data_IF_744311517294
#
_entry.id   IF_744311517294
#
_cell.length_a   1.000
_cell.length_b   1.000
_cell.length_c   1.000
_cell.angle_alpha   90.00
_cell.angle_beta   90.00
_cell.angle_gamma   90.00
#
_symmetry.space_group_name_H-M   'P 1'
#
loop_
_entity.id
_entity.type
_entity.pdbx_description
1 polymer ?
#
# COMPACT_ATOMS: atom_id res chain seq x y z
N UNK A 1 -16.51 -1.36 -8.81
CA UNK A 1 -15.53 -1.38 -9.87
C UNK A 1 -14.13 -1.96 -9.66
N UNK A 2 -13.75 -3.39 -10.38
CA UNK A 2 -12.79 -4.19 -9.97
C UNK A 2 -11.24 -3.48 -10.34
N UNK A 3 -10.11 -4.52 -9.17
CA UNK A 3 -8.75 -3.74 -9.52
C UNK A 3 -8.46 -4.12 -10.79
N UNK A 4 -7.79 -3.51 -12.07
CA UNK A 4 -7.29 -3.77 -12.91
C UNK A 4 -5.90 -3.64 -12.77
N UNK A 5 -5.59 -3.27 -11.05
CA UNK A 5 -3.85 -3.27 -11.00
C UNK A 5 -3.91 -4.65 -10.60
N UNK A 6 -3.97 -6.22 -10.94
CA UNK A 6 -3.79 -7.23 -10.27
C UNK A 6 -3.36 -7.81 -10.95
N UNK A 7 -2.73 -7.97 -12.34
CA UNK A 7 -2.24 -8.45 -13.42
C UNK A 7 -0.53 -8.05 -13.34
N UNK A 8 0.06 -7.04 -12.44
CA UNK A 8 1.35 -7.26 -12.63
C UNK A 8 1.95 -7.96 -11.49
N UNK A 9 1.94 -8.90 -12.15
CA UNK A 9 2.79 -10.14 -11.08
C UNK A 9 4.56 -9.89 -11.43
N UNK A 10 4.92 -9.75 -10.56
CA UNK A 10 6.52 -9.15 -10.97
C UNK A 10 7.43 -10.57 -10.99
N UNK A 11 7.21 -11.37 -12.04
CA UNK A 11 8.32 -12.52 -12.59
C UNK A 11 9.85 -12.22 -12.59
N UNK A 12 10.36 -13.14 -11.55
CA UNK A 12 11.41 -12.75 -11.54
C UNK A 12 12.76 -13.56 -12.78
N UNK A 13 13.21 -12.57 -13.33
CA UNK A 13 14.18 -12.96 -14.25
C UNK A 13 15.37 -14.13 -14.16
N UNK A 14 15.13 -15.58 -14.48
CA UNK A 14 16.25 -16.42 -14.34
C UNK A 14 16.84 -16.53 -15.54
N UNK A 15 17.93 -15.33 -15.47
CA UNK A 15 19.09 -15.44 -15.86
C UNK A 15 20.34 -16.51 -16.33
N UNK A 16 19.83 -17.46 -17.29
CA UNK A 16 20.18 -18.93 -17.69
C UNK A 16 22.16 -18.94 -17.58
N UNK A 17 22.72 -18.93 -16.59
CA UNK A 17 24.09 -19.04 -16.39
C UNK A 17 24.72 -19.27 -15.56
N UNK A 18 24.38 -18.33 -14.49
CA UNK A 18 25.18 -18.13 -13.41
C UNK A 18 24.94 -19.44 -11.88
N UNK A 19 25.67 -19.73 -11.53
CA UNK A 19 25.57 -20.67 -10.26
C UNK A 19 25.16 -19.65 -9.01
N UNK A 20 24.20 -19.72 -8.83
CA UNK A 20 23.53 -19.29 -7.56
C UNK A 20 24.36 -19.39 -6.29
N UNK A 21 25.24 -18.90 -5.54
CA UNK A 21 25.85 -19.27 -3.97
C UNK A 21 24.80 -19.09 -3.47
N UNK A 22 24.14 -19.73 -2.82
CA UNK A 22 23.53 -19.66 -1.51
C UNK A 22 23.93 -18.56 -0.50
N UNK A 23 22.94 -18.00 -0.43
CA UNK A 23 23.25 -17.11 0.52
C UNK A 23 22.45 -17.51 2.01
N UNK A 24 23.46 -17.41 2.91
CA UNK A 24 23.17 -17.82 4.88
C UNK A 24 22.13 -16.98 4.70
N UNK A 25 20.85 -17.72 5.70
CA UNK A 25 19.50 -17.36 6.23
C UNK A 25 19.95 -15.98 7.48
N UNK A 26 20.46 -15.34 7.67
CA UNK A 26 20.47 -13.85 8.38
C UNK A 26 18.96 -14.04 9.32
N UNK A 27 19.17 -14.59 10.81
CA UNK A 27 18.46 -14.99 11.14
C UNK A 27 17.67 -12.96 11.42
N UNK A 28 16.80 -12.70 11.29
CA UNK A 28 16.06 -11.64 11.80
C UNK A 28 15.98 -11.06 13.36
N UNK A 29 16.77 -10.06 13.26
CA UNK A 29 16.33 -9.76 14.85
C UNK A 29 15.45 -8.88 14.95
N UNK A 30 14.49 -9.56 16.01
CA UNK A 30 12.90 -8.66 16.68
C UNK A 30 13.41 -7.38 16.68
N UNK A 31 12.98 -6.50 15.89
CA UNK A 31 13.15 -5.02 16.44
C UNK A 31 11.97 -4.50 16.93
N UNK A 32 12.11 -3.73 17.89
CA UNK A 32 11.11 -2.98 19.00
C UNK A 32 9.82 -3.01 18.62
N UNK A 33 9.06 -3.40 19.42
CA UNK A 33 7.95 -2.35 19.21
C UNK A 33 7.65 -1.42 19.29
N UNK A 34 7.05 0.08 18.53
CA UNK A 34 7.08 1.41 18.77
C UNK A 34 5.72 1.37 19.48
N UNK A 35 6.01 1.86 21.14
CA UNK A 35 5.35 1.99 22.20
C UNK A 35 4.06 3.39 21.84
N UNK A 36 3.27 2.67 21.19
CA UNK A 36 1.75 3.49 21.29
C UNK A 36 1.41 3.28 22.46
N UNK A 37 1.26 4.45 23.16
CA UNK A 37 0.59 4.72 24.63
C UNK A 37 -1.49 4.58 23.91
N UNK A 38 -1.47 3.16 23.67
CA UNK A 38 -3.20 2.99 23.70
C UNK A 38 -3.59 2.67 24.83
N UNK A 39 -4.24 2.93 25.67
CA UNK A 39 -4.85 1.37 26.69
C UNK A 39 -5.16 -0.06 26.33
N UNK A 40 -4.28 -0.69 25.87
CA UNK A 40 -4.40 -2.12 25.81
C UNK A 40 -6.25 -2.01 26.55
N UNK A 41 -7.05 -2.98 26.22
CA UNK A 41 -8.05 -3.61 26.84
C UNK A 41 -7.36 -4.48 28.01
N UNK A 42 -7.62 -4.63 29.27
CA UNK A 42 -6.79 -4.94 30.25
C UNK A 42 -7.38 -6.51 29.74
N UNK A 43 -5.98 -7.29 29.25
CA UNK A 43 -6.11 -9.09 28.70
C UNK A 43 -7.08 -9.89 29.64
N UNK A 44 -6.67 -9.40 30.40
CA UNK A 44 -7.03 -10.29 32.01
C UNK A 44 -8.57 -10.00 32.71
N UNK A 45 -9.38 -8.67 32.27
CA UNK A 45 -10.78 -8.57 32.49
C UNK A 45 -11.85 -9.69 31.54
N UNK A 46 -11.25 -9.25 30.04
CA UNK A 46 -11.76 -9.81 28.95
C UNK A 46 -11.77 -11.28 28.65
N UNK A 47 -11.14 -11.75 29.48
CA UNK A 47 -10.76 -13.18 29.39
C UNK A 47 -11.44 -13.85 30.51
N UNK A 48 -11.49 -13.23 31.86
CA UNK A 48 -12.57 -13.87 32.81
C UNK A 48 -14.01 -13.47 32.84
N UNK A 49 -14.83 -12.48 31.69
CA UNK A 49 -16.09 -12.55 31.12
C UNK A 49 -15.90 -13.23 29.84
N UNK A 50 -15.43 -14.32 28.89
CA UNK A 50 -15.37 -15.07 28.17
C UNK A 50 -15.51 -14.12 27.11
N UNK A 51 -14.78 -13.36 26.48
CA UNK A 51 -14.34 -12.40 25.41
C UNK A 51 -15.15 -10.76 25.68
N UNK A 52 -15.96 -11.07 26.58
CA UNK A 52 -16.76 -9.41 27.02
C UNK A 52 -15.62 -8.32 27.56
N UNK A 53 -15.50 -7.23 27.45
CA UNK A 53 -15.07 -6.30 27.64
C UNK A 53 -15.50 -4.81 27.84
N UNK A 54 -15.08 -4.41 28.98
CA UNK A 54 -15.53 -3.46 29.84
C UNK A 54 -15.75 -1.70 28.56
N UNK A 55 -17.16 -1.15 28.57
CA UNK A 55 -17.35 -0.17 27.87
C UNK A 55 -16.48 1.20 28.51
N UNK A 56 -15.70 1.89 27.64
CA UNK A 56 -15.38 3.10 28.35
C UNK A 56 -15.69 4.40 27.68
N UNK A 57 -16.28 4.05 26.36
CA UNK A 57 -17.05 5.24 25.87
C UNK A 57 -18.09 4.99 25.39
N UNK A 58 -18.80 6.29 25.35
CA UNK A 58 -20.86 6.57 25.11
C UNK A 58 -20.52 5.72 23.41
N UNK A 59 -19.61 6.01 22.60
CA UNK A 59 -19.35 5.54 21.40
C UNK A 59 -19.35 4.14 20.95
N UNK A 60 -19.07 3.31 21.86
CA UNK A 60 -18.58 1.77 22.27
C UNK A 60 -19.50 1.33 22.22
N UNK A 61 -20.56 1.57 22.97
CA UNK A 61 -22.14 1.21 23.26
C UNK A 61 -22.56 1.17 22.35
N UNK A 62 -22.77 0.11 21.31
CA UNK A 62 -23.31 0.05 20.43
C UNK A 62 -23.56 -1.85 20.09
N UNK A 63 -24.40 -2.67 19.73
CA UNK A 63 -24.84 -3.80 19.37
C UNK A 63 -24.81 -4.61 20.52
N UNK A 64 -24.25 -6.07 20.32
CA UNK A 64 -24.49 -6.69 21.53
C UNK A 64 -24.00 -6.54 22.60
N UNK A 65 -24.64 -6.34 23.89
CA UNK A 65 -24.12 -5.91 25.39
C UNK A 65 -24.51 -6.36 26.41
N UNK A 66 -23.85 -6.90 27.57
CA UNK A 66 -24.58 -7.61 28.88
C UNK A 66 -23.95 -6.22 29.78
N UNK A 67 -25.13 -6.19 30.37
CA UNK A 67 -24.85 -5.52 31.64
C UNK A 67 -24.93 -6.31 33.17
N UNK A 68 -23.52 -6.11 33.56
CA UNK A 68 -23.49 -6.32 34.99
C UNK A 68 -23.75 -5.22 36.00
N UNK A 69 -24.41 -5.77 37.25
CA UNK A 69 -24.68 -4.94 37.89
C UNK A 69 -24.28 -5.22 39.10
N UNK A 70 -23.75 -6.19 39.81
CA UNK A 70 -22.92 -7.08 40.73
C UNK A 70 -21.57 -7.65 40.28
N UNK A 71 -21.00 -8.32 40.76
CA UNK A 71 -19.43 -8.92 40.95
C UNK A 71 -20.30 -10.65 39.93
N UNK A 72 -19.55 -10.46 38.58
CA UNK A 72 -20.40 -11.76 37.50
C UNK A 72 -21.69 -11.73 37.46
N UNK A 73 -22.45 -10.90 38.20
CA UNK A 73 -24.01 -11.17 38.02
C UNK A 73 -24.41 -10.16 36.85
N UNK A 74 -25.26 -11.00 35.37
CA UNK A 74 -25.95 -10.24 34.56
C UNK A 74 -27.56 -9.70 34.72
N UNK A 75 -27.76 -8.76 33.89
CA UNK A 75 -28.93 -8.64 33.64
C UNK A 75 -29.61 -8.87 32.78
N UNK A 76 -30.82 -10.51 33.25
CA UNK A 76 -31.44 -11.58 32.87
C UNK A 76 -32.88 -11.12 32.31
N UNK A 77 -33.66 -11.31 30.94
CA UNK A 77 -34.68 -11.44 30.66
C UNK A 77 -35.83 -12.45 30.60
N UNK A 78 -36.92 -12.25 31.25
CA UNK A 78 -37.48 -12.99 31.37
C UNK A 78 -38.62 -13.11 30.78
N UNK A 79 -39.10 -14.35 30.58
CA UNK A 79 -40.05 -15.09 29.59
C UNK A 79 -41.66 -14.00 29.98
N UNK A 80 -42.37 -13.40 30.86
CA UNK A 80 -43.22 -12.37 31.54
C UNK A 80 -43.01 -11.43 31.04
N UNK A 81 -41.79 -11.02 30.38
CA UNK A 81 -41.58 -9.50 30.24
C UNK A 81 -41.35 -8.72 31.38
N UNK A 82 -40.54 -9.06 32.29
CA UNK A 82 -39.69 -8.61 33.13
C UNK A 82 -38.27 -8.73 33.11
N UNK A 83 -37.48 -8.31 34.18
CA UNK A 83 -36.00 -8.17 34.06
C UNK A 83 -35.47 -8.72 35.48
N UNK A 84 -34.38 -10.14 35.44
CA UNK A 84 -34.42 -10.55 36.83
C UNK A 84 -32.69 -10.18 36.87
N UNK A 85 -32.11 -10.01 38.13
CA UNK A 85 -30.48 -10.35 37.96
C UNK A 85 -30.10 -11.68 37.78
N UNK A 86 -28.96 -11.92 37.18
CA UNK A 86 -28.94 -13.31 37.09
C UNK A 86 -27.96 -14.18 38.51
N UNK A 87 -27.86 -15.54 38.24
CA UNK A 87 -27.10 -16.01 39.40
C UNK A 87 -25.78 -15.75 38.55
N UNK A 88 -24.43 -15.64 39.80
CA UNK A 88 -23.26 -15.59 39.93
C UNK A 88 -22.41 -16.21 38.56
N UNK A 89 -21.89 -15.66 37.84
CA UNK A 89 -20.77 -16.84 37.12
C UNK A 89 -19.63 -16.66 37.61
N UNK A 90 -19.06 -18.38 36.67
CA UNK A 90 -17.80 -18.29 37.19
C UNK A 90 -16.82 -17.77 36.63
N UNK A 91 -15.53 -17.26 37.10
CA UNK A 91 -14.74 -16.73 35.89
C UNK A 91 -14.13 -17.89 34.67
N UNK A 92 -14.55 -16.78 33.55
CA UNK A 92 -14.20 -17.06 32.31
C UNK A 92 -15.58 -17.89 31.43
N UNK A 93 -16.50 -17.89 32.29
CA UNK A 93 -18.24 -18.14 31.69
C UNK A 93 -18.44 -16.63 30.84
N UNK A 94 -18.80 -16.93 29.70
CA UNK A 94 -19.83 -16.29 28.99
C UNK A 94 -21.23 -16.06 29.44
N UNK A 95 -21.52 -14.39 29.25
CA UNK A 95 -23.53 -14.41 29.52
C UNK A 95 -24.43 -15.50 29.03
N UNK A 96 -25.14 -15.58 29.56
CA UNK A 96 -26.09 -16.47 28.77
C UNK A 96 -27.32 -15.67 27.53
N UNK A 97 -27.54 -16.69 26.24
CA UNK A 97 -28.12 -15.97 25.56
C UNK A 97 -29.61 -15.37 26.05
N UNK A 98 -29.66 -15.50 27.33
CA UNK A 98 -30.60 -14.46 28.17
C UNK A 98 -30.49 -13.00 28.87
N UNK A 99 -29.19 -13.50 29.04
CA UNK A 99 -28.66 -11.96 29.75
C UNK A 99 -27.44 -10.99 28.15
N UNK A 100 -27.34 -11.67 27.28
CA UNK A 100 -27.25 -11.03 26.17
C UNK A 100 -28.36 -10.10 25.12
N UNK A 101 -28.26 -8.67 25.82
CA UNK A 101 -29.03 -7.54 25.25
C UNK A 101 -28.14 -7.17 24.08
N UNK A 102 -29.37 -6.05 23.20
CA UNK A 102 -28.62 -5.65 22.10
C UNK A 102 -29.01 -3.93 22.60
N UNK A 103 -27.65 -2.82 22.42
CA UNK A 103 -27.94 -1.71 22.41
C UNK A 103 -28.30 -0.96 21.73
N UNK A 104 -29.06 -0.01 21.19
CA UNK A 104 -29.00 0.63 20.00
C UNK A 104 -29.16 2.24 20.23
N UNK A 105 -28.19 2.89 19.73
CA UNK A 105 -28.16 4.41 19.85
C UNK A 105 -29.15 4.91 19.38
N UNK A 106 -29.76 5.63 20.12
CA UNK A 106 -30.79 6.48 19.74
C UNK A 106 -30.62 7.57 19.58
N UNK A 107 -29.94 8.83 20.27
CA UNK A 107 -29.15 9.84 20.15
C UNK A 107 -27.36 9.69 20.53
N UNK A 108 -26.79 10.91 20.51
CA UNK A 108 -25.72 10.79 21.04
C UNK A 108 -25.15 11.07 22.33
N UNK A 109 -26.66 11.04 23.11
CA UNK A 109 -26.34 10.94 24.61
C UNK A 109 -27.16 9.89 25.33
N UNK A 110 -28.37 9.29 24.13
CA UNK A 110 -29.22 8.27 24.79
C UNK A 110 -29.33 6.87 23.86
N UNK A 111 -29.47 5.63 25.09
CA UNK A 111 -29.59 4.34 24.22
C UNK A 111 -30.71 3.72 24.39
N UNK A 112 -30.73 2.83 23.78
CA UNK A 112 -32.12 1.83 23.47
C UNK A 112 -31.59 0.73 23.79
N UNK A 113 -31.98 -0.17 24.99
CA UNK A 113 -31.98 -1.58 25.14
C UNK A 113 -32.60 -2.43 24.70
N UNK A 114 -32.61 -3.75 23.84
CA UNK A 114 -33.34 -4.59 23.60
C UNK A 114 -33.19 -5.37 24.04
N UNK A 115 -33.89 -6.78 24.56
CA UNK A 115 -33.93 -8.10 25.08
C UNK A 115 -33.74 -8.57 23.99
N UNK A 116 -33.18 -10.20 24.33
CA UNK A 116 -33.07 -11.60 23.41
C UNK A 116 -34.38 -11.69 22.71
N UNK A 117 -35.65 -11.53 23.74
CA UNK A 117 -37.14 -11.54 23.31
C UNK A 117 -37.41 -10.84 22.05
N UNK A 118 -36.23 -9.41 21.95
CA UNK A 118 -36.89 -8.63 21.13
C UNK A 118 -37.58 -7.41 21.49
N UNK A 119 -37.99 -7.34 22.74
CA UNK A 119 -38.84 -6.47 23.32
C UNK A 119 -37.55 -5.37 23.81
N UNK A 120 -37.91 -4.08 23.86
CA UNK A 120 -37.14 -3.06 24.82
C UNK A 120 -37.30 -3.23 25.87
N UNK A 121 -36.33 -2.48 26.94
CA UNK A 121 -36.21 -2.35 28.13
C UNK A 121 -37.07 -0.48 28.27
N UNK A 122 -38.22 -0.92 28.96
CA UNK A 122 -38.87 0.30 29.20
C UNK A 122 -39.10 0.08 31.21
N UNK A 123 -39.40 1.88 31.37
CA UNK A 123 -39.93 2.19 32.68
C UNK A 123 -41.26 1.92 32.97
N UNK A 124 -41.91 1.12 33.76
CA UNK A 124 -43.55 1.02 34.21
C UNK A 124 -43.76 2.49 34.60
N UNK A 125 -45.17 2.74 35.14
CA UNK A 125 -45.15 3.47 36.25
C UNK A 125 -44.97 3.25 37.73
N UNK A 126 -44.94 1.95 38.31
CA UNK A 126 -44.92 1.24 38.99
C UNK A 126 -43.14 1.66 39.34
N UNK A 127 -42.56 2.28 38.84
CA UNK A 127 -40.73 2.40 39.19
C UNK A 127 -39.81 0.82 38.34
N UNK A 128 -40.96 0.00 38.29
CA UNK A 128 -40.29 -1.45 37.82
C UNK A 128 -39.82 -1.38 36.53
N UNK A 129 -38.71 -2.21 35.93
CA UNK A 129 -38.30 -2.30 34.53
C UNK A 129 -39.40 -3.17 34.17
N UNK A 130 -39.91 -3.28 32.80
CA UNK A 130 -40.63 -4.05 31.89
C UNK A 130 -39.87 -4.25 30.41
N UNK A 131 -39.91 -5.42 29.81
CA UNK A 131 -39.63 -5.60 28.32
C UNK A 131 -41.27 -5.73 27.42
N UNK A 132 -41.47 -5.01 27.59
CA UNK A 132 -43.61 -5.09 26.66
C UNK A 132 -43.28 -4.86 25.64
N UNK A 133 -42.51 -3.50 25.16
CA UNK A 133 -42.56 -2.78 23.74
C UNK A 133 -41.97 -3.08 22.92
N UNK A 134 -41.86 -3.00 21.34
CA UNK A 134 -41.44 -3.37 20.42
C UNK A 134 -41.12 -1.77 19.50
N UNK A 135 -41.30 -0.82 20.30
CA UNK A 135 -41.20 0.33 19.50
C UNK A 135 -40.16 1.24 20.73
N UNK A 136 -39.11 2.49 20.46
CA UNK A 136 -38.34 2.71 20.83
C UNK A 136 -39.07 4.21 21.32
N UNK A 137 -39.81 4.27 22.63
CA UNK A 137 -40.64 5.68 22.73
C UNK A 137 -39.82 6.17 23.94
N UNK A 138 -40.14 7.24 24.57
CA UNK A 138 -40.01 7.77 25.60
C UNK A 138 -39.14 6.79 26.55
N UNK A 139 -39.75 6.20 27.15
CA UNK A 139 -39.75 5.27 28.61
C UNK A 139 -38.76 3.99 28.19
N UNK A 140 -38.50 3.68 26.91
CA UNK A 140 -36.97 3.06 26.52
C UNK A 140 -36.06 3.81 26.20
N UNK A 141 -35.66 4.77 26.34
CA UNK A 141 -34.94 5.55 26.44
C UNK A 141 -33.87 5.89 27.57
N UNK A 142 -32.64 5.27 27.36
CA UNK A 142 -31.76 5.24 28.58
C UNK A 142 -30.64 6.11 28.24
N UNK A 143 -30.07 6.75 29.76
CA UNK A 143 -29.04 7.45 29.47
C UNK A 143 -27.34 6.90 30.37
N UNK A 144 -26.60 6.49 30.03
CA UNK A 144 -25.81 6.18 30.65
C UNK A 144 -25.01 7.17 30.93
N UNK A 145 -24.46 7.28 32.17
CA UNK A 145 -24.21 8.48 32.87
C UNK A 145 -22.56 7.59 33.30
N UNK A 146 -21.17 8.52 32.99
CA UNK A 146 -20.35 7.81 33.19
C UNK A 146 -19.16 8.76 34.33
N UNK A 147 -19.19 8.48 35.58
CA UNK A 147 -18.30 9.50 36.68
C UNK A 147 -17.08 8.51 37.40
N UNK A 148 -16.13 9.21 37.19
CA UNK A 148 -15.06 8.28 38.25
C UNK A 148 -14.68 7.56 37.74
N UNK A 149 -14.58 6.49 36.43
CA UNK A 149 -14.57 5.27 36.16
C UNK A 149 -15.41 4.30 36.38
N UNK A 150 -16.69 4.98 37.05
CA UNK A 150 -17.80 4.03 37.38
C UNK A 150 -19.14 4.75 36.09
N UNK A 151 -19.85 3.95 35.77
CA UNK A 151 -21.11 4.40 35.28
C UNK A 151 -22.31 3.48 35.85
N UNK A 152 -23.46 4.24 35.62
CA UNK A 152 -24.99 4.14 35.79
C UNK A 152 -25.83 4.56 34.58
N UNK A 153 -26.99 3.67 35.30
CA UNK A 153 -27.89 3.60 33.95
C UNK A 153 -28.93 4.73 34.33
N UNK A 154 -28.98 6.01 33.98
CA UNK A 154 -30.13 6.79 33.72
C UNK A 154 -31.26 6.66 33.38
N UNK A 155 -32.63 6.42 33.62
CA UNK A 155 -34.05 5.84 33.31
C UNK A 155 -34.78 7.66 32.67
N UNK A 156 -35.85 7.42 31.91
CA UNK A 156 -36.88 8.31 31.86
C UNK A 156 -37.41 8.94 32.69
N UNK A 157 -37.29 8.79 33.78
CA UNK A 157 -37.76 8.80 35.13
C UNK A 157 -37.25 9.99 35.77
N UNK A 158 -35.67 9.82 35.33
CA UNK A 158 -34.27 10.65 35.95
C UNK A 158 -34.46 9.81 36.97
N UNK A 159 -34.31 8.21 37.33
CA UNK A 159 -34.08 7.63 38.24
C UNK A 159 -32.92 7.03 37.35
N UNK A 160 -32.24 5.97 38.73
CA UNK A 160 -31.20 5.16 38.19
C UNK A 160 -31.57 3.73 38.07
N UNK A 161 -31.36 2.62 37.39
CA UNK A 161 -31.31 1.26 37.38
C UNK A 161 -30.85 0.71 38.80
N UNK A 162 -31.74 0.09 39.41
CA UNK A 162 -30.84 -0.71 40.45
C UNK A 162 -31.70 -2.38 40.75
N UNK A 163 -31.31 -2.87 41.63
CA UNK A 163 -31.78 -3.94 41.89
C UNK A 163 -32.87 -4.51 43.19
N UNK A 164 -33.65 -4.81 43.56
CA UNK A 164 -34.12 -5.69 44.93
C UNK A 164 -33.31 -6.48 45.53
N UNK A 165 -33.55 -6.38 47.03
CA UNK A 165 -33.00 -8.16 47.35
C UNK A 165 -33.40 -9.35 47.00
N UNK A 166 -34.85 -9.33 45.78
CA UNK A 166 -35.43 -10.52 45.55
C UNK A 166 -34.58 -10.83 43.93
N UNK A 167 -33.50 -9.91 43.62
CA UNK A 167 -33.23 -9.84 42.33
C UNK A 167 -33.82 -9.11 41.29
N UNK A 168 -35.15 -8.40 41.52
CA UNK A 168 -35.73 -7.61 40.50
C UNK A 168 -35.28 -6.47 40.11
N UNK A 169 -35.67 -6.26 39.24
CA UNK A 169 -34.82 -4.78 38.68
C UNK A 169 -36.07 -3.60 38.74
N UNK A 170 -35.82 -2.75 39.54
CA UNK A 170 -36.32 -1.47 39.55
C UNK A 170 -35.26 -0.18 39.46
N UNK A 171 -36.11 0.91 39.38
CA UNK A 171 -35.46 2.57 38.92
C UNK A 171 -36.14 3.17 39.19
N UNK A 172 -35.59 3.30 40.72
CA UNK A 172 -36.38 4.14 42.12
C UNK A 172 -35.58 5.10 42.84
N UNK A 173 -33.84 4.87 42.70
CA UNK A 173 -33.49 6.06 43.08
C UNK A 173 -32.70 7.00 42.41
N UNK A 174 -33.26 8.33 42.58
CA UNK A 174 -32.34 9.70 41.80
C UNK A 174 -31.31 9.54 42.39
N UNK A 175 -30.31 8.96 42.85
CA UNK A 175 -28.85 9.32 43.59
C UNK A 175 -28.57 8.27 43.33
N UNK A 176 -27.16 8.21 41.86
CA UNK A 176 -26.25 6.70 41.57
C UNK A 176 -25.75 6.51 42.87
N UNK A 177 -26.36 5.57 44.14
CA UNK A 177 -25.31 4.97 45.13
C UNK A 177 -24.66 3.66 44.86
N UNK A 178 -23.89 2.76 45.77
CA UNK A 178 -23.01 1.69 45.18
C UNK A 178 -23.99 0.19 44.26
N UNK A 179 -24.99 0.34 45.15
CA UNK A 179 -26.21 -0.67 44.33
C UNK A 179 -26.72 -0.32 42.74
N UNK A 180 -26.94 1.09 42.48
CA UNK A 180 -27.30 1.52 40.89
C UNK A 180 -25.71 1.49 40.29
N UNK A 181 -24.05 1.56 40.54
CA UNK A 181 -23.12 1.53 39.89
C UNK A 181 -23.51 -0.13 39.15
N UNK A 182 -23.12 -0.26 37.49
CA UNK A 182 -23.03 -1.30 36.91
C UNK A 182 -21.88 -0.98 35.89
N UNK A 183 -21.39 -2.23 34.64
CA UNK A 183 -20.70 -2.08 33.88
C UNK A 183 -21.45 -2.62 32.49
N UNK A 184 -21.31 -2.33 31.47
CA UNK A 184 -21.92 -2.74 30.25
C UNK A 184 -20.70 -3.08 29.71
N UNK A 185 -20.76 -4.41 29.61
CA UNK A 185 -20.05 -5.47 29.18
C UNK A 185 -20.38 -5.64 27.31
N UNK A 186 -19.29 -5.30 26.77
CA UNK A 186 -19.24 -5.24 25.15
C UNK A 186 -18.89 -6.44 24.57
N UNK A 187 -19.48 -7.49 23.09
CA UNK A 187 -19.09 -8.36 22.64
C UNK A 187 -18.86 -7.85 21.51
N UNK A 188 -19.04 -6.54 20.47
CA UNK A 188 -18.70 -6.03 19.53
C UNK A 188 -17.24 -5.75 19.55
N UNK A 189 -16.53 -6.95 18.04
CA UNK A 189 -15.11 -6.78 18.12
C UNK A 189 -14.65 -5.42 17.45
N UNK A 190 -13.83 -4.99 18.19
CA UNK A 190 -13.58 -3.77 18.33
C UNK A 190 -12.28 -3.60 17.38
N UNK A 191 -12.61 -3.75 16.05
CA UNK A 191 -12.28 -3.44 14.65
C UNK A 191 -11.84 -1.89 14.84
N UNK A 192 -12.22 -1.29 15.63
CA UNK A 192 -11.64 0.68 14.97
C UNK A 192 -10.32 -0.19 14.96
N UNK A 193 -10.37 0.02 13.35
CA UNK A 193 -8.86 0.15 12.64
C UNK A 193 -7.87 1.37 13.65
N UNK A 194 -7.02 1.45 14.29
CA UNK A 194 -6.11 2.33 15.00
C UNK A 194 -5.69 3.35 14.10
N UNK A 195 -5.29 3.08 13.06
CA UNK A 195 -4.95 3.71 11.66
C UNK A 195 -6.56 4.27 10.94
N UNK A 196 -8.07 4.16 11.59
CA UNK A 196 -8.78 4.56 10.59
C UNK A 196 -8.78 6.46 10.25
N UNK A 197 -7.70 7.06 11.38
CA UNK A 197 -7.49 8.54 11.01
C UNK A 197 -6.25 8.78 9.92
N UNK A 198 -5.71 7.57 9.71
CA UNK A 198 -4.32 7.32 9.01
C UNK A 198 -5.01 7.19 7.32
N UNK A 199 -5.01 7.62 6.40
CA UNK A 199 -5.49 7.71 4.86
C UNK A 199 -4.76 5.95 4.64
N UNK A 200 -5.27 4.76 4.16
CA UNK A 200 -4.96 3.87 3.99
C UNK A 200 -4.31 4.07 2.79
N UNK A 201 -3.70 4.86 2.50
CA UNK A 201 -2.17 5.25 1.63
C UNK A 201 -1.06 5.00 2.15
N UNK A 202 -1.34 5.83 3.81
CA UNK A 202 -0.08 5.76 4.28
C UNK A 202 0.06 4.76 5.60
N UNK A 203 -0.79 3.76 5.48
CA UNK A 203 -0.53 2.40 5.76
C UNK A 203 0.02 1.33 5.71
N UNK A 204 1.48 1.49 6.23
CA UNK A 204 2.64 0.32 5.90
C UNK A 204 3.81 1.57 5.82
N UNK A 205 4.73 0.80 5.54
CA UNK A 205 6.53 1.02 5.40
C UNK A 205 6.62 2.47 4.16
N UNK A 206 7.30 3.09 4.28
CA UNK A 206 7.56 4.34 3.65
C UNK A 206 7.64 4.29 2.15
N UNK A 207 8.15 2.94 1.49
CA UNK A 207 8.40 2.53 0.63
C UNK A 207 6.75 1.91 0.38
N UNK A 208 5.92 1.94 0.77
CA UNK A 208 4.93 0.71 0.46
C UNK A 208 4.01 1.95 0.19
N UNK A 209 3.62 3.05 1.24
CA UNK A 209 3.16 4.23 1.29
C UNK A 209 3.49 5.00 -0.59
N UNK A 210 5.04 5.00 -0.57
CA UNK A 210 5.15 5.76 -2.00
C UNK A 210 4.31 5.20 -3.08
N UNK A 211 4.65 3.27 -2.77
CA UNK A 211 3.64 2.78 -4.17
C UNK A 211 2.56 3.15 -4.37
N UNK A 212 1.86 3.15 -3.06
CA UNK A 212 0.17 3.43 -2.92
C UNK A 212 -0.28 4.65 -3.77
N UNK A 213 1.05 5.89 -3.57
CA UNK A 213 0.63 7.05 -3.65
C UNK A 213 1.13 7.22 -5.23
N UNK A 214 1.94 6.96 -6.14
CA UNK A 214 2.35 6.67 -7.46
C UNK A 214 0.99 6.05 -8.23
N UNK A 215 0.67 4.83 -7.55
CA UNK A 215 -0.26 3.56 -8.28
C UNK A 215 -1.70 5.30 -8.39
N UNK A 216 -1.92 6.14 -7.45
CA UNK A 216 -2.88 6.72 -7.66
C UNK A 216 -2.84 8.09 -8.41
N UNK A 217 -1.94 8.49 -8.77
CA UNK A 217 -1.84 9.54 -9.25
C UNK A 217 -0.64 9.17 -10.86
N UNK A 218 -0.40 8.12 -11.43
CA UNK A 218 -0.09 7.86 -12.35
C UNK A 218 -0.98 7.05 -12.99
N UNK A 219 -1.00 8.40 -14.50
CA UNK A 219 -2.16 8.09 -15.71
C UNK A 219 -1.25 6.73 -15.94
N UNK A 220 -2.49 5.54 -16.56
CA UNK A 220 -1.54 3.97 -16.82
C UNK A 220 -1.53 4.26 -18.34
N UNK A 221 -0.90 4.79 -18.86
CA UNK A 221 -0.59 5.07 -20.49
C UNK A 221 0.61 4.26 -20.60
N UNK A 222 1.64 3.62 -19.89
CA UNK A 222 3.07 3.52 -19.81
C UNK A 222 2.82 1.63 -19.37
N UNK A 223 1.78 1.43 -18.65
CA UNK A 223 1.47 -0.09 -18.18
C UNK A 223 3.32 -0.22 -16.87
N UNK A 224 3.55 0.96 -16.47
CA UNK A 224 5.02 0.68 -15.91
C UNK A 224 4.56 1.46 -14.77
N UNK A 225 4.94 0.55 -13.12
CA UNK A 225 4.90 1.68 -12.09
C UNK A 225 6.48 2.25 -12.33
N UNK A 226 6.55 3.97 -12.21
CA UNK A 226 7.86 4.57 -12.28
C UNK A 226 8.29 5.11 -10.77
N UNK A 227 8.76 4.33 -9.74
CA UNK A 227 9.16 4.93 -8.51
C UNK A 227 10.39 5.19 -8.46
N UNK A 228 10.61 6.78 -7.93
CA UNK A 228 11.87 7.56 -7.54
C UNK A 228 13.06 6.44 -6.94
N UNK A 229 13.67 6.92 -7.62
CA UNK A 229 15.30 5.92 -7.20
C UNK A 229 15.86 7.09 -5.97
N UNK A 230 15.70 8.09 -5.71
CA UNK A 230 15.75 8.95 -4.89
C UNK A 230 15.70 7.81 -3.26
N UNK A 231 16.73 8.59 -2.09
CA UNK A 231 16.76 7.74 -0.80
C UNK A 231 15.64 8.08 -0.06
N UNK A 232 15.50 7.11 0.46
CA UNK A 232 14.46 6.80 1.67
C UNK A 232 14.85 7.81 3.12
N UNK A 233 15.76 8.38 3.06
CA UNK A 233 16.42 9.28 4.12
C UNK A 233 15.47 10.70 3.97
N UNK A 234 15.02 11.54 2.75
CA UNK A 234 14.67 12.29 2.24
C UNK A 234 13.28 12.35 3.19
N UNK A 235 12.60 11.52 2.84
CA UNK A 235 11.41 10.60 2.79
C UNK A 235 10.84 10.79 4.25
N UNK A 236 11.99 10.23 4.89
CA UNK A 236 12.00 9.93 6.70
C UNK A 236 12.14 11.75 7.00
N UNK A 237 12.97 12.68 6.55
CA UNK A 237 12.89 13.72 7.41
C UNK A 237 11.14 14.64 6.93
N UNK A 238 10.70 14.29 5.84
CA UNK A 238 9.75 14.58 5.02
C UNK A 238 8.34 14.02 6.10
N UNK A 239 8.68 12.63 6.59
CA UNK A 239 7.45 12.26 7.47
C UNK A 239 7.78 13.14 8.47
N UNK A 240 8.38 12.94 9.01
CA UNK A 240 8.89 13.78 10.54
C UNK A 240 8.61 15.14 10.13
N UNK A 241 8.50 15.84 9.22
CA UNK A 241 8.30 17.20 9.12
C UNK A 241 6.90 17.88 8.72
N UNK A 242 6.25 16.44 8.26
CA UNK A 242 4.33 17.04 7.68
C UNK A 242 4.51 17.19 6.57
N UNK A 243 5.65 17.53 5.77
CA UNK A 243 5.64 17.68 4.66
C UNK A 243 5.67 16.35 3.67
N UNK A 244 5.45 15.33 4.41
CA UNK A 244 5.62 13.65 3.23
C UNK A 244 4.95 13.76 1.55
N UNK A 245 3.87 14.34 1.89
CA UNK A 245 3.24 14.81 0.35
C UNK A 245 3.94 15.76 -0.55
N UNK A 246 3.85 16.52 -0.28
CA UNK A 246 4.83 17.51 -1.06
C UNK A 246 6.13 16.63 -2.12
N UNK A 247 6.70 16.36 -1.01
CA UNK A 247 7.89 15.27 -1.33
C UNK A 247 7.80 14.51 -2.45
N UNK A 248 6.98 13.68 -1.84
CA UNK A 248 6.32 12.65 -2.93
C UNK A 248 6.22 13.12 -4.45
N UNK A 249 5.30 14.24 -4.20
CA UNK A 249 5.24 15.06 -5.68
C UNK A 249 6.19 15.27 -6.57
N UNK A 250 7.17 16.36 -5.52
CA UNK A 250 8.29 16.22 -6.73
C UNK A 250 9.53 15.12 -7.15
N UNK A 251 9.95 14.46 -6.06
CA UNK A 251 10.33 13.06 -6.43
C UNK A 251 9.77 12.44 -7.43
N UNK A 252 8.29 12.29 -7.62
CA UNK A 252 7.66 11.80 -8.86
C UNK A 252 7.84 12.93 -10.22
N UNK A 253 7.85 14.14 -10.18
CA UNK A 253 7.82 14.64 -11.36
C UNK A 253 9.44 14.88 -11.77
N UNK A 254 10.60 15.02 -10.98
CA UNK A 254 11.85 14.53 -11.21
C UNK A 254 12.04 13.64 -11.69
N UNK A 255 10.76 12.26 -11.32
CA UNK A 255 11.66 10.90 -11.92
C UNK A 255 10.77 11.24 -13.49
N UNK A 256 10.05 11.53 -13.50
CA UNK A 256 9.41 11.79 -15.03
C UNK A 256 10.20 12.30 -16.04
N UNK A 257 10.94 13.45 -15.81
CA UNK A 257 11.82 14.18 -16.36
C UNK A 257 12.70 13.59 -16.47
N UNK A 258 13.58 13.06 -15.48
CA UNK A 258 14.81 12.77 -15.68
C UNK A 258 14.79 11.14 -16.87
N UNK A 259 13.34 10.54 -16.71
CA UNK A 259 13.93 9.47 -17.64
C UNK A 259 12.66 9.73 -18.84
N UNK A 260 12.29 10.98 -18.83
CA UNK A 260 12.02 11.49 -20.44
C UNK A 260 13.26 11.86 -21.06
N UNK A 261 14.21 12.65 -20.15
CA UNK A 261 15.68 12.19 -21.10
C UNK A 261 15.80 11.45 -21.33
N UNK A 262 16.13 10.46 -20.49
CA UNK A 262 17.20 9.33 -20.32
C UNK A 262 16.26 8.62 -22.05
N UNK A 263 14.70 8.32 -22.18
CA UNK A 263 14.05 7.45 -23.00
C UNK A 263 14.69 8.12 -24.48
N UNK A 264 14.64 10.07 -24.36
CA UNK A 264 15.06 10.13 -25.86
C UNK A 264 16.78 10.11 -25.94
N UNK A 265 17.66 10.24 -25.32
CA UNK A 265 18.73 9.37 -25.52
C UNK A 265 19.24 8.26 -25.99
N UNK A 266 18.15 7.47 -25.16
CA UNK A 266 18.41 6.05 -25.92
C UNK A 266 17.64 5.47 -27.23
N UNK A 267 16.58 6.64 -27.61
CA UNK A 267 15.94 6.75 -29.02
C UNK A 267 16.86 7.03 -29.92
N UNK A 268 17.66 8.03 -29.83
CA UNK A 268 18.61 8.81 -30.67
C UNK A 268 19.67 8.27 -30.82
N UNK A 269 20.32 7.15 -30.13
CA UNK A 269 21.60 6.19 -30.66
C UNK A 269 20.92 4.86 -31.02
N UNK A 270 19.41 4.64 -30.98
CA UNK A 270 18.91 4.02 -31.70
C UNK A 270 18.52 4.07 -33.32
N UNK A 271 18.55 5.27 -33.04
CA UNK A 271 18.18 5.98 -35.12
C UNK A 271 19.41 5.75 -35.35
N UNK A 272 20.68 6.21 -34.33
CA UNK A 272 21.76 6.45 -35.15
C UNK A 272 22.26 5.05 -35.52
N UNK A 273 22.24 3.97 -35.05
CA UNK A 273 22.19 2.49 -34.62
C UNK A 273 21.67 1.59 -36.23
N UNK A 274 20.39 1.82 -36.38
CA UNK A 274 19.85 1.39 -37.78
C UNK A 274 20.51 2.41 -38.67
N UNK A 275 21.16 3.65 -38.67
CA UNK A 275 21.24 4.30 -40.14
C UNK A 275 23.10 4.16 -40.48
N UNK A 276 23.35 3.60 -39.39
CA UNK A 276 25.01 2.83 -39.63
C UNK A 276 24.70 1.66 -40.45
N UNK A 277 23.94 0.98 -40.05
CA UNK A 277 23.73 -0.62 -40.63
C UNK A 277 22.92 -0.43 -42.22
N UNK A 278 22.09 0.33 -42.35
CA UNK A 278 21.64 0.28 -43.74
C UNK A 278 22.91 1.15 -44.69
N UNK A 279 23.78 2.10 -44.48
CA UNK A 279 24.34 2.67 -45.53
C UNK A 279 25.36 1.56 -45.40
N UNK A 280 25.93 0.66 -44.72
CA UNK A 280 26.84 -0.59 -44.80
C UNK A 280 26.17 -1.63 -45.80
N UNK A 281 24.62 -1.68 -45.63
CA UNK A 281 24.25 -2.63 -46.21
C UNK A 281 24.43 -2.34 -47.95
N UNK A 282 23.87 -0.99 -47.86
CA UNK A 282 23.70 -0.47 -49.89
C UNK A 282 25.24 -0.38 -49.94
N UNK A 283 26.43 -0.38 -49.21
CA UNK A 283 27.77 -0.09 -49.93
C UNK A 283 28.12 -1.61 -50.73
N UNK A 284 27.52 -2.58 -49.66
CA UNK A 284 27.84 -4.23 -49.92
C UNK A 284 27.30 -4.72 -51.56
N UNK A 285 25.87 -4.11 -51.34
CA UNK A 285 24.99 -4.74 -53.16
C UNK A 285 25.77 -3.78 -54.13
N UNK A 286 26.34 -2.51 -53.80
CA UNK A 286 26.80 -1.39 -54.94
C UNK A 286 28.23 -2.62 -55.24
N UNK A 287 28.66 -2.89 -54.90
CA UNK A 287 29.64 -3.60 -54.88
C UNK A 287 29.20 -4.75 -55.97
N UNK A 288 28.51 -5.73 -55.18
CA UNK A 288 28.43 -6.99 -55.89
C UNK A 288 27.53 -6.45 -57.54
N UNK A 289 27.01 -5.68 -58.09
CA UNK A 289 26.33 -5.07 -58.62
C UNK A 289 27.59 -4.61 -59.75
N UNK A 290 28.57 -3.87 -59.24
CA UNK A 290 29.92 -3.07 -60.25
C UNK A 290 30.86 -4.85 -60.77
N UNK A 291 30.62 -5.40 -59.85
CA UNK A 291 31.56 -6.64 -60.27
C UNK A 291 30.62 -7.71 -61.26
N UNK A 292 29.22 -7.93 -61.24
CA UNK A 292 28.77 -8.63 -62.25
C UNK A 292 28.22 -7.84 -63.89
N UNK A 293 28.55 -6.36 -63.82
CA UNK A 293 28.71 -5.76 -64.80
C UNK A 293 30.20 -5.76 -65.56
N UNK A 294 30.76 -6.06 -64.56
CA UNK A 294 32.36 -6.03 -65.01
C UNK A 294 32.25 -7.55 -65.87
N UNK A 295 31.90 -8.35 -65.16
CA UNK A 295 32.24 -9.90 -65.41
C UNK A 295 30.78 -9.76 -66.85
N UNK A 296 29.97 -9.53 -66.93
CA UNK A 296 29.42 -9.38 -68.25
C UNK A 296 30.04 -8.84 -69.14
N UNK A 297 30.53 -7.74 -69.38
CA UNK A 297 31.25 -6.77 -70.36
C UNK A 297 32.56 -7.95 -70.89
N UNK A 298 33.49 -8.12 -69.81
CA UNK A 298 34.23 -9.40 -70.52
C UNK A 298 33.67 -10.45 -71.27
N UNK A 299 33.07 -10.84 -70.50
CA UNK A 299 32.13 -11.98 -71.37
C UNK A 299 31.86 -11.60 -72.25
N UNK A 300 31.26 -10.63 -72.82
CA UNK A 300 30.88 -10.40 -74.26
C UNK A 300 31.92 -9.84 -75.18
N UNK A 301 32.96 -9.03 -74.60
CA UNK A 301 33.98 -8.80 -75.17
C UNK A 301 34.82 -9.78 -76.00
N UNK A 302 34.77 -11.33 -74.91
CA UNK A 302 35.42 -12.36 -75.31
C UNK A 302 35.16 -13.31 -76.39
N UNK A 303 33.75 -13.17 -76.47
CA UNK A 303 32.85 -13.72 -77.54
C UNK A 303 33.18 -12.96 -78.97
N UNK A 304 33.31 -11.95 -78.60
CA UNK A 304 33.59 -11.33 -80.60
C UNK A 304 34.71 -11.25 -81.18
N UNK A 305 36.04 -12.14 -80.57
CA UNK A 305 36.82 -12.62 -81.10
C UNK A 305 37.73 -11.27 -81.61
N UNK A 306 37.45 -10.22 -81.59
CA UNK A 306 38.26 -9.10 -81.82
C UNK A 306 39.71 -8.40 -80.96
N UNK A 307 40.52 -9.25 -81.92
CA UNK A 307 41.97 -9.36 -81.42
C UNK A 307 42.51 -8.02 -80.74
N UNK A 308 42.05 -6.83 -81.25
CA UNK A 308 41.92 -5.57 -81.20
C UNK A 308 41.46 -5.29 -79.62
N UNK A 309 39.91 -5.56 -79.14
CA UNK A 309 39.31 -5.32 -77.90
C UNK A 309 40.47 -6.34 -77.04
N UNK A 310 40.97 -7.13 -77.07
CA UNK A 310 41.99 -8.16 -76.12
C UNK A 310 43.29 -7.37 -76.06
N UNK A 311 43.72 -6.52 -76.71
CA UNK A 311 44.92 -5.90 -76.62
C UNK A 311 44.80 -4.82 -75.89
N UNK A 312 43.14 -4.45 -75.76
CA UNK A 312 42.78 -2.93 -75.19
C UNK A 312 42.64 -2.81 -73.81
N UNK A 313 42.19 -4.02 -73.77
CA UNK A 313 41.38 -4.65 -72.13
C UNK A 313 43.02 -4.84 -71.56
N UNK A 314 43.59 -5.61 -72.25
CA UNK A 314 45.11 -6.26 -71.52
C UNK A 314 46.24 -4.63 -71.17
N UNK A 315 46.22 -3.61 -72.11
CA UNK A 315 46.87 -2.24 -71.91
C UNK A 315 45.98 -1.63 -70.93
N UNK A 316 44.72 -1.52 -70.77
CA UNK A 316 43.67 -1.13 -69.63
C UNK A 316 44.49 -1.28 -68.59
N UNK A 317 44.06 -2.49 -68.05
CA UNK A 317 44.70 -3.61 -67.09
C UNK A 317 45.90 -3.10 -66.37
N UNK A 318 46.93 -3.02 -67.24
CA UNK A 318 48.54 -2.73 -66.89
C UNK A 318 48.50 -1.44 -66.44
N UNK A 319 48.12 -0.47 -67.14
CA UNK A 319 48.04 1.35 -67.18
C UNK A 319 47.57 1.16 -65.48
N UNK A 320 45.92 0.91 -65.18
CA UNK A 320 45.35 0.38 -64.45
C UNK A 320 46.17 0.17 -62.93
N UNK A 321 46.71 -0.70 -62.98
CA UNK A 321 47.91 -1.69 -61.96
C UNK A 321 49.02 -0.45 -61.93
N UNK A 322 49.37 0.09 -62.86
CA UNK A 322 50.36 0.71 -62.63
C UNK A 322 50.43 2.28 -61.67
N UNK A 323 49.03 2.95 -62.04
CA UNK A 323 48.43 3.85 -61.34
C UNK A 323 48.15 3.74 -60.15
N UNK A 324 47.54 2.68 -59.86
CA UNK A 324 46.54 2.05 -58.77
C UNK A 324 48.12 2.09 -57.70
N UNK A 325 49.44 1.64 -57.69
CA UNK A 325 50.40 1.29 -56.98
C UNK A 325 50.80 2.37 -56.40
N UNK A 326 51.43 3.80 -56.74
CA UNK A 326 51.01 5.00 -55.73
C UNK A 326 49.85 4.94 -54.85
N UNK A 327 48.58 4.81 -55.22
CA UNK A 327 47.75 5.18 -54.70
C UNK A 327 47.39 4.32 -53.31
N UNK A 328 47.71 3.00 -53.46
CA UNK A 328 47.52 2.01 -52.59
C UNK A 328 48.36 2.54 -51.53
N UNK A 329 49.75 3.22 -51.16
CA UNK A 329 50.73 3.33 -50.30
C UNK A 329 50.45 4.48 -49.70
N UNK A 330 50.20 5.30 -49.88
CA UNK A 330 49.87 7.02 -49.64
C UNK A 330 48.18 7.09 -48.57
N UNK A 331 47.91 5.56 -48.61
CA UNK A 331 46.53 5.32 -47.71
C UNK A 331 46.36 4.81 -46.76
N UNK A 332 47.57 4.66 -46.81
CA UNK A 332 48.41 3.52 -44.92
C UNK A 332 48.78 4.17 -44.32
N UNK A 333 49.41 5.94 -44.70
CA UNK A 333 49.92 6.77 -44.14
C UNK A 333 48.98 7.36 -43.39
N UNK A 334 47.94 7.94 -43.65
CA UNK A 334 46.98 8.48 -43.72
C UNK A 334 46.38 8.58 -42.05
N UNK A 335 45.74 6.74 -42.01
CA UNK A 335 44.99 6.49 -41.14
C UNK A 335 46.12 6.12 -39.32
N UNK A 336 47.37 6.20 -39.96
CA UNK A 336 48.45 6.06 -38.34
C UNK A 336 48.40 7.48 -38.04
N UNK A 337 48.33 8.48 -38.64
CA UNK A 337 48.49 10.25 -38.47
C UNK A 337 47.53 10.25 -37.54
N UNK A 338 46.08 9.96 -37.25
CA UNK A 338 44.90 10.48 -37.13
C UNK A 338 44.58 9.65 -35.97
N UNK A 339 45.55 8.34 -35.39
CA UNK A 339 45.32 7.83 -34.17
C UNK A 339 46.19 8.39 -33.23
N UNK A 340 47.28 9.37 -33.74
CA UNK A 340 47.88 9.97 -32.32
C UNK A 340 47.52 11.10 -32.01
N UNK A 341 46.53 11.81 -32.48
CA UNK A 341 46.34 13.33 -32.55
C UNK A 341 44.87 13.18 -31.45
N UNK A 342 44.20 11.41 -30.99
CA UNK A 342 43.54 11.27 -30.37
C UNK A 342 43.76 11.46 -28.82
N UNK A 343 45.19 11.21 -28.68
CA UNK A 343 46.00 10.75 -26.81
C UNK A 343 46.53 11.68 -26.60
N UNK A 344 46.13 13.44 -27.30
CA UNK A 344 47.43 14.76 -26.79
C UNK A 344 46.22 15.50 -26.49
N UNK A 345 45.10 15.19 -25.75
CA UNK A 345 43.78 16.07 -25.57
C UNK A 345 42.92 15.38 -24.04
N UNK A 346 43.88 15.84 -23.02
CA UNK A 346 43.23 15.37 -21.46
C UNK A 346 44.01 17.22 -20.80
N UNK A 347 42.98 17.70 -20.27
CA UNK A 347 43.66 19.00 -20.01
C UNK A 347 43.72 18.90 -18.74
N UNK A 348 45.37 19.35 -17.60
CA UNK A 348 46.03 19.40 -17.08
C UNK A 348 45.29 20.39 -16.33
N UNK A 349 44.40 20.19 -15.27
CA UNK A 349 43.87 21.50 -14.30
C UNK A 349 43.31 20.56 -13.23
N UNK A 350 44.28 20.00 -12.10
CA UNK A 350 44.45 20.22 -10.42
C UNK A 350 46.06 20.87 -10.26
N UNK A 351 46.47 21.75 -9.74
CA UNK A 351 46.72 22.05 -8.39
C UNK A 351 46.69 23.51 -8.41
N UNK A 352 46.27 24.07 -7.25
CA UNK A 352 45.94 24.89 -6.45
C UNK A 352 46.91 25.23 -4.99
N UNK A 353 47.49 26.60 -5.17
CA UNK A 353 47.99 27.73 -3.78
C UNK A 353 48.23 28.56 -3.95
N UNK A 354 48.33 29.57 -2.95
CA UNK A 354 48.99 31.37 -3.22
C UNK A 354 47.77 32.66 -3.60
N UNK A 355 47.98 32.91 -2.12
CA UNK A 355 47.82 33.45 -1.07
C UNK A 355 46.69 33.81 0.03
#
# INVERSE_FOLDING_TARGET
>A
MADSYSFVKGGKLKLKGHKDKKHKKHKKRKHDEIDTDTPKPEKGDSEKHGGWWLAKKFDDISGNTAIEMDDMRYLAAQDNGRFKLGPPRDEGEEPDPIEILTAVKVNETKIAIKSGYGKYLSIDPDDGVIGRSEAIGAREQWEPVFQEGRMALNGSNNCFLSYDDDGDIVCNSKKAGESEMLKIRLNANIETDPFANIPVEERGKIKDAEINYVKKFQSYQDRKLKISAEDVSSLKKAKKGGVLHECMLDSCQHSYVCNKYRSKSDNEERVKKVSYSLTSICKRSAIHVIRVILGYTLMLCVMTMNFWIIVSVLVGCAIGYFLSRPWAYTTKTSKTHNLLVSDLSYPLLVLKTEI
#
